data_IF_828072058343
#
_entry.id   IF_828072058343
#
_cell.length_a   1.000
_cell.length_b   1.000
_cell.length_c   1.000
_cell.angle_alpha   90.00
_cell.angle_beta   90.00
_cell.angle_gamma   90.00
#
_symmetry.space_group_name_H-M   'P 1'
#
loop_
_entity.id
_entity.type
_entity.pdbx_description
1 polymer ?
#
# COMPACT_ATOMS: atom_id res chain seq x y z
N UNK A 1 -41.25 -30.93 11.46
CA UNK A 1 -40.43 -29.88 11.06
C UNK A 1 -41.14 -29.44 10.11
N UNK A 2 -42.52 -28.79 9.92
CA UNK A 2 -42.82 -28.02 8.43
C UNK A 2 -42.14 -26.90 8.06
N UNK A 3 -41.44 -26.79 6.56
CA UNK A 3 -41.03 -26.24 5.87
C UNK A 3 -41.55 -25.04 5.12
N UNK A 4 -41.43 -23.88 5.10
CA UNK A 4 -42.06 -22.98 4.71
C UNK A 4 -41.31 -22.39 3.47
N UNK A 5 -41.68 -22.09 2.24
CA UNK A 5 -41.58 -21.70 0.75
C UNK A 5 -41.02 -20.11 1.36
N UNK A 6 -40.00 -20.29 -0.19
CA UNK A 6 -39.66 -18.75 -0.24
C UNK A 6 -40.86 -18.29 -0.29
N UNK A 7 -40.89 -16.27 0.02
CA UNK A 7 -41.84 -15.92 -0.79
C UNK A 7 -42.21 -16.08 -2.07
N UNK A 8 -43.42 -16.29 -2.32
CA UNK A 8 -44.22 -16.61 -3.56
C UNK A 8 -44.42 -15.30 -4.19
N UNK A 9 -44.60 -14.44 -4.30
CA UNK A 9 -45.01 -13.21 -5.05
C UNK A 9 -43.89 -12.14 -5.10
N UNK A 10 -43.81 -11.60 -6.15
CA UNK A 10 -42.87 -10.52 -6.36
C UNK A 10 -42.96 -9.05 -5.39
N UNK A 11 -42.39 -8.74 -4.70
CA UNK A 11 -42.26 -7.82 -3.56
C UNK A 11 -42.87 -6.65 -4.34
N UNK A 12 -44.03 -6.01 -4.74
CA UNK A 12 -44.72 -4.48 -5.15
C UNK A 12 -45.18 -4.61 -4.25
N UNK A 13 -44.49 -3.83 -3.05
CA UNK A 13 -44.22 -2.95 -2.07
C UNK A 13 -45.67 -2.66 -1.38
N UNK A 14 -46.79 -3.46 -1.28
CA UNK A 14 -48.04 -2.42 -0.84
C UNK A 14 -48.91 -3.57 0.22
N UNK A 15 -48.66 -5.44 -0.23
CA UNK A 15 -49.51 -6.35 -0.11
C UNK A 15 -48.95 -7.10 0.88
N UNK A 16 -49.67 -7.62 2.07
CA UNK A 16 -49.20 -8.87 3.14
C UNK A 16 -48.47 -10.01 2.77
N UNK A 17 -47.75 -10.09 3.41
CA UNK A 17 -46.76 -10.98 2.69
C UNK A 17 -47.33 -12.65 3.61
N UNK A 18 -47.55 -13.43 2.71
CA UNK A 18 -48.03 -14.90 3.03
C UNK A 18 -46.83 -15.78 2.98
N UNK A 19 -46.84 -16.74 3.77
CA UNK A 19 -45.49 -17.54 3.37
C UNK A 19 -46.29 -18.88 3.00
N UNK A 20 -46.15 -19.81 2.34
CA UNK A 20 -46.68 -21.06 1.90
C UNK A 20 -45.67 -22.19 2.45
N UNK A 21 -46.89 -23.42 2.21
CA UNK A 21 -45.91 -24.69 2.77
C UNK A 21 -44.97 -24.50 1.57
N UNK A 22 -43.23 -25.48 2.05
CA UNK A 22 -42.55 -26.03 0.86
C UNK A 22 -43.46 -26.64 0.44
N UNK A 23 -43.40 -26.86 -0.48
CA UNK A 23 -44.33 -28.54 -1.35
C UNK A 23 -42.54 -29.31 -1.90
N UNK A 24 -41.65 -28.64 -2.11
CA UNK A 24 -40.61 -29.83 -2.61
C UNK A 24 -39.45 -28.62 -2.62
N UNK A 25 -38.67 -29.04 -1.86
CA UNK A 25 -37.10 -28.77 -1.27
C UNK A 25 -36.57 -28.06 -2.62
N UNK A 26 -35.48 -27.08 -1.91
CA UNK A 26 -34.55 -26.80 -3.47
C UNK A 26 -33.45 -28.35 -4.11
N UNK A 27 -33.39 -29.15 -2.89
CA UNK A 27 -32.95 -30.05 -3.11
C UNK A 27 -33.25 -31.34 -3.46
N UNK A 28 -34.55 -31.16 -3.66
CA UNK A 28 -35.46 -32.64 -3.98
C UNK A 28 -35.81 -31.57 -5.66
N UNK A 29 -35.49 -30.58 -5.65
CA UNK A 29 -35.35 -30.37 -7.23
C UNK A 29 -34.52 -30.44 -8.00
N UNK A 30 -33.42 -30.29 -7.16
CA UNK A 30 -32.09 -30.49 -8.06
C UNK A 30 -32.11 -32.29 -8.15
N UNK A 31 -32.67 -33.58 -7.19
CA UNK A 31 -32.37 -34.81 -7.51
C UNK A 31 -33.45 -35.09 -8.56
N UNK A 32 -34.42 -34.28 -8.47
CA UNK A 32 -35.88 -34.67 -9.89
C UNK A 32 -34.70 -34.14 -11.07
N UNK A 33 -34.22 -33.07 -11.15
CA UNK A 33 -34.09 -32.71 -12.42
C UNK A 33 -32.52 -33.32 -12.64
N UNK A 34 -31.76 -33.95 -12.05
CA UNK A 34 -30.92 -35.06 -12.06
C UNK A 34 -31.37 -36.02 -12.31
N UNK A 35 -32.46 -36.76 -11.77
CA UNK A 35 -33.17 -37.82 -12.27
C UNK A 35 -33.10 -37.72 -14.28
N UNK A 36 -33.78 -36.82 -14.29
CA UNK A 36 -34.56 -36.40 -15.35
C UNK A 36 -33.22 -36.12 -16.86
N UNK A 37 -32.15 -35.57 -16.59
CA UNK A 37 -30.53 -35.41 -16.97
C UNK A 37 -30.28 -36.99 -16.85
N UNK A 38 -30.37 -37.71 -16.25
CA UNK A 38 -29.71 -39.00 -16.25
C UNK A 38 -30.48 -39.89 -17.77
N UNK A 39 -32.34 -39.73 -17.42
CA UNK A 39 -32.65 -40.66 -18.13
C UNK A 39 -32.70 -39.93 -19.89
N UNK A 40 -33.07 -38.99 -20.49
CA UNK A 40 -32.38 -38.37 -21.06
C UNK A 40 -30.81 -38.74 -21.73
N UNK A 41 -30.53 -39.43 -21.47
CA UNK A 41 -28.86 -39.67 -21.49
C UNK A 41 -27.92 -38.40 -21.86
N UNK A 42 -28.08 -37.15 -21.06
CA UNK A 42 -27.29 -35.96 -21.08
C UNK A 42 -26.26 -36.05 -20.10
N UNK A 43 -25.84 -37.30 -20.19
CA UNK A 43 -24.43 -36.99 -19.43
C UNK A 43 -23.22 -36.41 -19.16
N UNK A 44 -22.99 -35.94 -20.40
CA UNK A 44 -21.75 -35.66 -21.25
C UNK A 44 -21.53 -34.11 -20.90
N UNK A 45 -22.44 -33.71 -20.64
CA UNK A 45 -22.22 -31.68 -20.06
C UNK A 45 -21.92 -31.40 -18.96
N UNK A 46 -20.47 -31.11 -18.79
CA UNK A 46 -20.02 -30.96 -17.64
C UNK A 46 -21.20 -29.29 -17.37
N UNK A 47 -21.64 -29.39 -15.87
CA UNK A 47 -22.12 -28.45 -15.71
C UNK A 47 -21.08 -27.05 -15.88
N UNK A 48 -20.99 -26.39 -16.90
CA UNK A 48 -20.05 -25.10 -17.02
C UNK A 48 -20.50 -24.11 -16.03
N UNK A 49 -20.39 -23.77 -14.92
CA UNK A 49 -20.74 -23.05 -14.17
C UNK A 49 -21.23 -21.57 -14.78
N UNK A 50 -20.53 -21.46 -16.00
CA UNK A 50 -21.37 -20.33 -17.08
C UNK A 50 -22.34 -19.86 -17.16
N UNK A 51 -22.92 -21.38 -17.51
CA UNK A 51 -24.30 -21.13 -17.72
C UNK A 51 -25.81 -20.71 -16.46
N UNK A 52 -24.96 -20.67 -15.52
CA UNK A 52 -25.78 -19.99 -14.63
C UNK A 52 -25.80 -18.23 -14.58
N UNK A 53 -24.90 -17.17 -15.46
CA UNK A 53 -25.06 -15.93 -15.31
C UNK A 53 -26.11 -15.67 -16.41
N UNK A 54 -27.58 -15.82 -16.15
CA UNK A 54 -28.57 -15.45 -16.42
C UNK A 54 -29.18 -14.15 -15.95
N UNK A 55 -29.30 -13.40 -16.07
CA UNK A 55 -29.57 -11.36 -15.42
C UNK A 55 -29.13 -10.97 -14.20
N UNK A 56 -28.08 -10.17 -14.61
CA UNK A 56 -27.34 -8.89 -14.31
C UNK A 56 -27.44 -7.81 -14.96
N UNK A 57 -28.37 -7.18 -15.02
CA UNK A 57 -27.52 -5.93 -15.89
C UNK A 57 -27.26 -5.02 -15.80
N UNK A 58 -25.80 -4.83 -16.81
CA UNK A 58 -24.92 -3.80 -16.02
C UNK A 58 -24.20 -3.27 -16.95
N UNK A 59 -25.08 -2.19 -17.66
CA UNK A 59 -24.75 -0.76 -18.44
C UNK A 59 -23.25 -0.40 -18.32
N UNK A 60 -22.71 -0.47 -19.55
CA UNK A 60 -22.12 0.73 -19.79
C UNK A 60 -20.79 0.58 -20.21
N UNK A 61 -19.74 0.75 -21.03
CA UNK A 61 -18.09 0.33 -21.32
C UNK A 61 -17.44 -0.55 -22.06
N UNK A 62 -17.24 -0.44 -23.10
CA UNK A 62 -16.79 -1.46 -23.74
C UNK A 62 -15.52 -1.21 -23.14
N UNK A 63 -14.89 -2.91 -22.23
CA UNK A 63 -13.62 -3.14 -22.15
C UNK A 63 -13.22 -4.13 -23.05
N UNK A 64 -12.62 -3.61 -23.75
CA UNK A 64 -11.90 -5.24 -24.43
C UNK A 64 -11.05 -5.69 -23.05
N UNK A 65 -11.41 -6.38 -22.97
CA UNK A 65 -11.02 -7.74 -22.14
C UNK A 65 -9.65 -8.49 -23.25
N UNK A 66 -8.58 -7.78 -23.13
CA UNK A 66 -7.13 -8.26 -23.65
C UNK A 66 -7.17 -8.99 -22.20
N UNK A 67 -7.20 -10.37 -22.12
CA UNK A 67 -6.67 -12.01 -21.76
C UNK A 67 -6.66 -11.67 -20.16
N UNK A 68 -7.52 -12.78 -19.45
CA UNK A 68 -7.47 -12.81 -18.24
C UNK A 68 -8.13 -12.35 -17.03
N UNK A 69 -8.74 -13.03 -16.13
CA UNK A 69 -9.94 -12.63 -15.21
C UNK A 69 -8.53 -12.71 -13.51
N UNK A 70 -7.85 -13.09 -14.21
CA UNK A 70 -6.99 -13.82 -13.33
C UNK A 70 -5.68 -13.28 -12.87
N UNK A 71 -5.37 -12.23 -13.74
CA UNK A 71 -4.39 -11.07 -14.00
C UNK A 71 -4.72 -10.31 -13.37
N UNK A 72 -3.48 -9.51 -12.42
CA UNK A 72 -3.65 -7.94 -11.55
C UNK A 72 -3.43 -7.37 -12.68
N UNK A 73 -4.25 -6.16 -12.85
CA UNK A 73 -3.47 -5.15 -14.05
C UNK A 73 -1.98 -4.36 -13.26
N UNK A 74 -0.76 -4.31 -13.65
CA UNK A 74 0.33 -4.19 -13.66
C UNK A 74 0.32 -2.80 -13.00
N UNK A 75 0.26 -2.16 -11.95
CA UNK A 75 0.43 -0.68 -11.33
C UNK A 75 1.40 0.24 -11.68
N UNK A 76 1.29 0.75 -12.50
CA UNK A 76 2.81 1.80 -13.12
C UNK A 76 2.90 2.21 -11.29
N UNK A 77 4.45 2.52 -11.35
CA UNK A 77 4.70 2.91 -10.06
C UNK A 77 4.49 4.39 -10.36
N UNK A 78 3.98 5.10 -9.19
CA UNK A 78 3.95 6.76 -9.56
C UNK A 78 5.40 7.26 -8.60
N UNK A 79 5.48 7.92 -9.92
CA UNK A 79 6.91 9.14 -10.07
C UNK A 79 6.50 10.21 -9.12
N UNK A 80 7.15 10.41 -7.50
CA UNK A 80 7.33 12.17 -7.33
C UNK A 80 7.62 13.39 -8.32
N UNK A 81 7.18 13.83 -8.87
CA UNK A 81 7.63 15.33 -9.19
C UNK A 81 8.27 15.98 -8.15
N UNK A 82 9.37 16.87 -8.86
CA UNK A 82 10.41 17.68 -7.96
C UNK A 82 9.80 17.95 -7.07
N UNK A 83 8.98 19.30 -7.40
CA UNK A 83 8.47 20.01 -6.55
C UNK A 83 7.68 19.79 -5.46
N UNK A 84 6.95 18.29 -5.64
CA UNK A 84 6.97 17.44 -4.05
C UNK A 84 7.50 16.53 -3.44
N UNK A 85 8.87 16.42 -4.36
CA UNK A 85 10.07 16.27 -3.25
C UNK A 85 10.50 17.37 -2.26
N UNK A 86 10.78 18.42 -2.99
CA UNK A 86 11.47 19.45 -2.08
C UNK A 86 10.21 19.91 -0.94
N UNK A 87 8.85 20.56 -1.00
CA UNK A 87 8.03 20.67 -0.65
C UNK A 87 8.18 19.15 0.56
N UNK A 88 8.13 18.29 0.66
CA UNK A 88 8.21 16.76 1.52
C UNK A 88 9.45 16.75 2.21
N UNK A 89 10.55 17.08 1.66
CA UNK A 89 12.37 17.42 2.08
C UNK A 89 12.06 18.77 3.07
N UNK A 90 11.36 20.09 3.09
CA UNK A 90 11.10 20.86 3.25
C UNK A 90 10.30 20.76 4.71
N UNK A 91 9.20 19.94 5.01
CA UNK A 91 8.22 19.57 5.70
C UNK A 91 9.27 18.65 6.53
N UNK A 92 9.91 17.50 5.89
CA UNK A 92 10.83 16.36 6.69
C UNK A 92 12.40 17.33 7.65
N UNK A 93 12.38 18.42 6.85
CA UNK A 93 13.52 19.26 8.13
C UNK A 93 13.03 20.25 8.88
N UNK A 94 11.84 20.58 8.68
CA UNK A 94 11.03 21.28 9.97
C UNK A 94 11.01 20.30 10.99
N UNK A 95 10.14 19.08 10.98
CA UNK A 95 10.32 17.62 11.68
C UNK A 95 11.10 17.59 12.48
N UNK A 96 12.20 17.70 11.92
CA UNK A 96 13.65 17.60 12.59
C UNK A 96 14.05 18.05 13.09
N UNK A 97 14.21 19.52 12.96
CA UNK A 97 14.51 20.80 13.45
C UNK A 97 13.58 21.23 15.08
N UNK A 98 12.06 20.40 15.02
CA UNK A 98 11.00 20.67 16.04
C UNK A 98 11.30 19.46 16.54
N UNK A 99 11.83 18.31 16.66
CA UNK A 99 12.24 17.07 17.37
C UNK A 99 10.83 16.81 17.20
N UNK A 100 9.82 16.93 16.48
CA UNK A 100 8.56 15.85 16.34
C UNK A 100 8.32 15.74 14.86
N UNK A 101 7.97 14.41 14.73
CA UNK A 101 7.93 13.92 13.21
C UNK A 101 6.33 14.55 12.97
N UNK A 102 6.10 14.66 11.26
CA UNK A 102 5.12 15.35 11.19
C UNK A 102 4.57 14.36 10.68
N UNK A 103 2.52 14.34 10.46
CA UNK A 103 2.06 13.04 10.26
C UNK A 103 2.12 13.48 9.07
N UNK A 104 2.00 12.02 7.97
CA UNK A 104 1.69 12.53 6.89
C UNK A 104 -0.06 12.75 6.69
N UNK A 105 -0.89 12.15 7.06
CA UNK A 105 -2.39 12.65 6.94
C UNK A 105 -2.30 14.45 6.89
N UNK A 106 -1.77 14.37 7.82
CA UNK A 106 -1.86 16.37 8.37
C UNK A 106 -0.68 17.11 6.67
N UNK A 107 0.24 16.18 6.64
CA UNK A 107 1.04 17.07 5.07
C UNK A 107 0.09 16.88 3.48
N UNK A 108 -0.52 15.61 3.52
CA UNK A 108 -1.59 15.52 2.92
C UNK A 108 -2.50 16.60 2.59
N UNK A 109 -3.20 16.96 3.52
CA UNK A 109 -3.92 18.09 4.30
C UNK A 109 -3.71 19.21 3.60
N UNK A 110 -2.49 20.06 3.79
CA UNK A 110 -1.80 20.54 3.92
C UNK A 110 -1.10 21.30 2.31
N UNK A 111 -0.90 20.44 1.96
CA UNK A 111 -0.57 20.06 0.49
C UNK A 111 -1.65 20.81 -0.50
N UNK A 112 -2.88 20.65 -0.33
CA UNK A 112 -4.00 21.13 -0.90
C UNK A 112 -4.05 22.62 -0.79
N UNK A 113 -3.83 23.42 0.65
CA UNK A 113 -3.64 24.57 1.22
C UNK A 113 -1.87 25.19 0.74
N UNK A 114 -1.17 24.58 0.08
CA UNK A 114 0.14 25.23 0.30
C UNK A 114 -0.03 26.17 -0.88
N UNK A 115 0.95 27.73 -0.26
CA UNK A 115 0.75 28.50 -1.19
C UNK A 115 2.40 28.75 -1.64
N UNK A 116 2.87 28.96 -2.78
CA UNK A 116 3.97 29.87 -3.43
C UNK A 116 3.93 31.41 -2.52
N UNK A 117 5.37 32.15 -2.70
CA UNK A 117 5.38 33.09 -2.10
C UNK A 117 4.77 34.13 -2.70
N UNK A 118 4.37 33.94 -3.88
CA UNK A 118 3.34 34.77 -4.84
C UNK A 118 1.91 34.44 -4.61
N UNK A 119 1.15 33.76 -3.43
CA UNK A 119 0.39 34.00 -2.79
C UNK A 119 -0.69 32.47 -3.94
N UNK A 120 -0.26 31.90 -4.76
CA UNK A 120 -0.48 31.48 -5.94
C UNK A 120 -0.61 29.74 -5.35
N UNK A 121 -2.02 28.78 -5.35
CA UNK A 121 -1.29 27.31 -5.06
C UNK A 121 -0.08 26.81 -5.63
N UNK A 122 0.51 25.98 -4.63
CA UNK A 122 1.48 25.46 -4.89
C UNK A 122 1.66 24.06 -5.84
N UNK A 123 0.55 23.20 -5.86
CA UNK A 123 0.36 22.15 -6.62
C UNK A 123 -1.17 21.89 -7.02
N UNK A 124 -1.41 21.33 -8.46
CA UNK A 124 -2.33 21.15 -8.90
C UNK A 124 -3.28 19.59 -8.14
N UNK A 125 -4.33 19.36 -8.80
CA UNK A 125 -5.45 18.81 -7.88
C UNK A 125 -4.45 17.21 -8.19
N UNK A 126 -4.29 17.02 -9.70
CA UNK A 126 -3.39 15.93 -10.13
C UNK A 126 -2.35 15.49 -9.35
N UNK A 127 -1.38 16.27 -8.69
CA UNK A 127 -0.15 16.44 -8.37
C UNK A 127 -0.24 16.11 -6.33
N UNK A 128 -1.98 16.41 -5.82
CA UNK A 128 -1.99 15.70 -5.03
C UNK A 128 -1.51 14.71 -3.85
N UNK A 129 -0.47 14.44 -3.41
CA UNK A 129 0.05 12.69 -2.74
C UNK A 129 -1.06 12.47 -1.58
N UNK A 130 -1.18 10.91 -1.43
CA UNK A 130 -2.32 10.36 -0.08
C UNK A 130 -1.29 10.53 1.46
N UNK A 131 -2.01 10.27 1.95
CA UNK A 131 -1.65 9.91 3.41
C UNK A 131 -0.33 9.08 3.11
N UNK A 132 -0.47 8.30 3.13
CA UNK A 132 0.01 6.65 2.85
C UNK A 132 1.38 7.13 1.46
N UNK A 133 1.22 7.95 0.59
CA UNK A 133 2.65 8.44 -0.48
C UNK A 133 3.90 9.08 0.75
N UNK A 134 2.67 10.27 1.33
CA UNK A 134 3.48 11.31 2.35
C UNK A 134 4.38 10.36 3.33
N UNK A 135 4.20 9.42 4.01
CA UNK A 135 4.31 8.19 5.08
C UNK A 135 5.36 7.92 4.61
N UNK A 136 5.32 7.12 3.40
CA UNK A 136 5.87 6.27 3.14
C UNK A 136 7.52 6.72 2.22
N UNK A 137 7.31 8.00 2.04
CA UNK A 137 8.22 8.78 1.48
C UNK A 137 9.84 9.55 3.06
N UNK A 138 8.52 9.46 4.18
CA UNK A 138 9.16 9.81 4.96
C UNK A 138 10.01 8.66 5.56
N UNK A 139 9.49 7.87 5.31
CA UNK A 139 9.86 6.37 6.00
C UNK A 139 11.25 6.40 5.44
N UNK A 140 11.22 6.52 4.12
CA UNK A 140 12.01 6.41 3.73
C UNK A 140 13.47 7.23 3.74
N UNK A 141 13.33 8.47 3.62
CA UNK A 141 13.86 9.75 4.08
C UNK A 141 14.94 9.33 5.17
N UNK A 142 13.79 8.84 6.57
CA UNK A 142 14.48 8.74 7.66
C UNK A 142 15.52 7.37 7.78
N UNK A 143 15.26 6.41 7.44
CA UNK A 143 15.96 5.40 6.75
C UNK A 143 17.45 5.50 5.80
N UNK A 144 17.51 6.79 5.55
CA UNK A 144 18.49 7.00 4.57
C UNK A 144 19.16 8.32 5.42
N UNK A 145 18.76 8.86 6.25
CA UNK A 145 19.65 9.76 7.29
C UNK A 145 20.31 8.97 8.34
N UNK A 146 19.40 7.64 8.78
CA UNK A 146 19.80 6.39 10.09
C UNK A 146 21.52 5.93 9.47
N UNK A 147 21.25 5.61 7.81
CA UNK A 147 22.27 5.13 7.00
C UNK A 147 23.82 6.21 6.66
N UNK A 148 23.30 7.53 6.37
CA UNK A 148 24.23 8.59 6.44
C UNK A 148 24.89 8.50 7.50
N UNK A 149 24.36 8.61 8.89
CA UNK A 149 24.53 8.78 10.40
C UNK A 149 25.62 7.46 10.71
N UNK A 150 25.66 6.22 10.52
CA UNK A 150 26.21 5.11 10.59
C UNK A 150 27.26 5.07 9.93
N UNK A 151 27.46 5.55 8.25
CA UNK A 151 28.62 6.02 7.85
C UNK A 151 29.89 6.48 8.01
N UNK A 152 28.94 8.45 8.82
CA UNK A 152 29.75 9.08 8.95
C UNK A 152 30.42 8.68 10.08
N UNK A 153 29.80 8.11 11.61
CA UNK A 153 30.50 7.51 12.50
C UNK A 153 31.40 6.77 12.38
N UNK A 154 31.14 5.79 11.53
CA UNK A 154 32.03 4.68 10.85
C UNK A 154 33.97 5.32 10.01
N UNK A 155 33.41 6.32 9.52
CA UNK A 155 34.41 7.46 9.02
C UNK A 155 35.16 8.05 9.95
N UNK A 156 34.32 8.29 10.80
CA UNK A 156 35.42 9.12 12.25
C UNK A 156 35.82 8.03 13.06
N UNK A 157 35.52 6.69 13.41
CA UNK A 157 36.41 6.11 14.03
C UNK A 157 37.61 5.87 13.21
N UNK A 158 37.49 5.58 12.04
CA UNK A 158 38.75 5.27 11.20
C UNK A 158 39.94 6.60 11.55
N UNK A 159 39.60 7.83 11.48
CA UNK A 159 40.05 8.66 11.43
C UNK A 159 40.63 8.50 12.75
N UNK A 160 39.72 8.51 14.26
CA UNK A 160 40.43 8.85 14.80
C UNK A 160 41.16 7.65 15.46
N UNK A 161 41.31 6.46 15.04
CA UNK A 161 42.20 5.31 15.27
C UNK A 161 43.35 6.26 14.19
N UNK A 162 43.39 6.24 13.45
CA UNK A 162 44.67 7.10 12.70
C UNK A 162 45.46 8.28 13.55
N UNK A 163 44.63 9.49 14.02
CA UNK A 163 45.14 10.26 14.88
C UNK A 163 45.69 9.46 16.01
N UNK A 164 44.96 8.24 16.64
CA UNK A 164 45.82 8.05 18.03
C UNK A 164 47.07 7.47 17.31
N UNK A 165 47.28 6.24 16.59
CA UNK A 165 48.36 5.63 16.16
C UNK A 165 49.55 6.56 15.62
N UNK A 166 49.07 7.77 14.80
CA UNK A 166 50.20 8.51 14.85
C UNK A 166 50.66 9.77 15.85
N UNK A 167 50.12 9.39 17.39
CA UNK A 167 50.21 10.70 18.19
C UNK A 167 51.29 9.35 19.23
N UNK A 168 50.37 8.19 18.79
CA UNK A 168 51.90 6.74 19.85
C UNK A 168 53.08 6.90 18.92
N UNK A 169 53.15 6.72 17.47
CA UNK A 169 54.11 6.81 17.19
C UNK A 169 55.30 8.10 17.14
N UNK A 170 54.65 8.91 17.42
CA UNK A 170 55.19 10.27 17.37
C UNK A 170 55.78 10.34 19.16
N UNK A 171 55.17 9.60 19.76
CA UNK A 171 55.43 10.01 21.42
C UNK A 171 56.85 8.91 21.44
N UNK A 172 56.58 7.52 20.72
CA UNK A 172 58.11 6.88 20.76
C UNK A 172 59.17 6.76 20.14
N UNK A 173 58.63 8.17 19.22
CA UNK A 173 60.00 8.62 18.80
C UNK A 173 60.70 9.74 19.33
N UNK A 174 60.10 10.49 19.93
CA UNK A 174 60.78 10.99 20.97
C UNK A 174 62.17 10.20 22.03
N UNK A 175 63.36 10.33 21.46
CA UNK A 175 64.34 10.03 22.08
C UNK A 175 64.56 10.90 23.58
N UNK A 176 64.86 10.48 25.13
CA UNK A 176 64.97 10.87 25.76
C UNK A 176 66.25 11.11 26.25
N UNK A 177 67.22 11.64 25.86
CA UNK A 177 68.64 11.33 26.33
C UNK A 177 69.09 12.28 27.67
N UNK A 178 69.18 11.66 28.13
CA UNK A 178 69.50 12.02 30.14
C UNK A 178 70.70 12.78 30.19
N UNK A 179 70.66 14.16 30.30
CA UNK A 179 71.90 14.79 30.82
C UNK A 179 73.21 14.59 31.65
N UNK A 180 72.82 13.08 32.21
CA UNK A 180 73.97 12.61 33.17
C UNK A 180 74.30 11.33 33.20
N UNK A 181 75.63 10.95 32.09
CA UNK A 181 75.88 9.84 32.34
C UNK A 181 77.11 9.64 32.78
N UNK A 182 76.92 8.77 33.93
CA UNK A 182 78.45 8.41 35.17
C UNK A 182 79.60 7.50 34.08
N UNK A 183 80.55 8.78 34.39
CA UNK A 183 82.14 8.04 33.47
C UNK A 183 82.43 6.84 34.68
#
# INVERSE_FOLDING_TARGET
FQRLSSLEKKHLSLEKCTKSLEKRSLLDLAKLDYKSRLEEGTTSQVISFASFRDTREATSGEVEVKEGWALKPSKKAYRLNQNQRDYLNAKFTIGQTSGRKLDGDIVSREMRRAQGPDGVRLFKVSEFLTPQQCTSYFSRLAAKVRRQTSDDAEIQAVEEEENFTMAREIILSITLQHPITYD
#
